data_IF_051917942578
#
_entry.id   IF_051917942578
#
_cell.length_a   1.000
_cell.length_b   1.000
_cell.length_c   1.000
_cell.angle_alpha   90.00
_cell.angle_beta   90.00
_cell.angle_gamma   90.00
#
_symmetry.space_group_name_H-M   'P 1'
#
loop_
_entity.id
_entity.type
_entity.pdbx_description
1 polymer ?
#
# COMPACT_ATOMS: atom_id res chain seq x y z
N UNK A 1 7.39 32.29 15.94
CA UNK A 1 7.34 33.96 15.81
C UNK A 1 5.97 34.69 15.90
N UNK A 2 5.89 35.49 17.16
CA UNK A 2 4.58 36.09 17.08
C UNK A 2 4.87 37.59 16.20
N UNK A 3 3.94 37.68 15.97
CA UNK A 3 3.48 39.56 15.58
C UNK A 3 2.56 40.22 16.20
N UNK A 4 2.73 40.67 17.49
CA UNK A 4 2.43 41.76 18.36
C UNK A 4 1.64 43.21 17.50
N UNK A 5 0.27 43.28 17.30
CA UNK A 5 0.43 44.60 16.56
C UNK A 5 0.07 45.67 17.77
N UNK A 6 -0.96 45.50 18.59
CA UNK A 6 -0.99 45.99 20.05
C UNK A 6 -1.37 45.79 21.16
N UNK A 7 -1.87 44.77 21.39
CA UNK A 7 -2.76 44.40 22.84
C UNK A 7 -2.77 42.66 22.92
N UNK A 8 -3.19 42.14 24.06
CA UNK A 8 -3.54 40.77 24.40
C UNK A 8 -4.25 40.27 23.56
N UNK A 9 -5.02 41.11 22.45
CA UNK A 9 -5.95 40.44 21.66
C UNK A 9 -5.96 40.39 20.19
N UNK A 10 -5.07 41.37 19.78
CA UNK A 10 -4.56 41.70 18.18
C UNK A 10 -3.15 41.34 18.48
N UNK A 11 -3.10 39.98 17.56
CA UNK A 11 -1.95 39.49 17.34
C UNK A 11 -1.85 38.20 16.28
N UNK A 12 -0.88 38.18 15.07
CA UNK A 12 -0.49 37.40 14.53
C UNK A 12 0.23 36.22 15.16
N UNK A 13 -0.26 34.81 15.24
CA UNK A 13 1.11 33.76 15.69
C UNK A 13 1.34 33.12 14.58
N UNK A 14 2.09 32.48 13.94
CA UNK A 14 2.41 31.49 13.82
C UNK A 14 2.25 29.91 14.72
N UNK A 15 2.04 29.31 14.52
CA UNK A 15 1.78 27.55 15.30
C UNK A 15 2.31 26.82 14.78
N UNK A 16 3.24 25.42 15.22
CA UNK A 16 3.63 24.82 14.93
C UNK A 16 2.59 23.67 15.44
N UNK A 17 2.60 22.52 14.41
CA UNK A 17 1.50 21.22 14.95
C UNK A 17 2.26 19.93 15.06
N UNK A 18 1.86 19.11 15.90
CA UNK A 18 2.53 17.65 15.18
C UNK A 18 1.84 16.74 16.05
N UNK A 19 1.28 15.27 14.91
CA UNK A 19 0.64 14.47 14.74
C UNK A 19 0.70 13.69 16.26
N UNK A 20 1.75 13.55 16.69
CA UNK A 20 1.92 12.83 17.83
C UNK A 20 0.93 13.55 19.10
N UNK A 21 1.29 15.04 19.19
CA UNK A 21 0.39 15.56 20.19
C UNK A 21 -0.34 16.96 19.92
N UNK A 22 -1.63 16.19 18.87
CA UNK A 22 -2.59 17.41 18.17
C UNK A 22 -3.28 18.13 19.26
N UNK A 23 -3.00 18.20 20.54
CA UNK A 23 -3.72 18.81 21.65
C UNK A 23 -2.88 19.73 21.78
N UNK A 24 -1.66 20.29 21.60
CA UNK A 24 -0.48 21.16 21.98
C UNK A 24 -1.25 22.20 20.92
N UNK A 25 -1.06 21.82 20.01
CA UNK A 25 -1.88 23.14 18.66
C UNK A 25 -3.58 23.48 19.23
N UNK A 26 -4.24 23.28 20.37
CA UNK A 26 -5.33 23.52 20.95
C UNK A 26 -5.40 24.52 21.71
N UNK A 27 -6.49 25.51 22.29
CA UNK A 27 -6.34 26.80 22.92
C UNK A 27 -6.55 28.01 22.70
N UNK A 28 -7.00 27.89 20.94
CA UNK A 28 -7.03 29.30 20.40
C UNK A 28 -8.35 29.62 21.00
N UNK A 29 -8.59 30.86 21.82
CA UNK A 29 -9.46 31.72 21.89
C UNK A 29 -9.63 33.23 21.95
N UNK A 30 -10.31 33.56 21.42
CA UNK A 30 -9.97 35.25 21.11
C UNK A 30 -11.50 35.52 21.38
N UNK A 31 -12.39 36.96 22.56
CA UNK A 31 -13.82 36.99 22.52
C UNK A 31 -13.92 38.32 21.26
N UNK A 32 -12.97 38.70 21.05
CA UNK A 32 -13.34 39.56 20.01
C UNK A 32 -13.21 39.24 18.15
N UNK A 33 -12.57 37.60 17.86
CA UNK A 33 -12.66 37.10 16.80
C UNK A 33 -11.12 36.33 16.10
N UNK A 34 -11.48 35.12 15.86
CA UNK A 34 -10.71 34.55 15.20
C UNK A 34 -10.33 34.24 13.86
N UNK A 35 -9.31 34.29 13.25
CA UNK A 35 -8.39 33.91 12.00
C UNK A 35 -7.70 32.64 12.07
N UNK A 36 -7.82 31.16 11.41
CA UNK A 36 -7.18 30.90 11.04
C UNK A 36 -6.96 30.30 9.71
N UNK A 37 -5.29 30.05 9.34
CA UNK A 37 -4.57 30.27 8.15
C UNK A 37 -3.77 28.99 7.71
N UNK A 38 -4.23 28.04 7.43
CA UNK A 38 -3.96 26.66 6.86
C UNK A 38 -3.04 26.64 5.33
N UNK A 39 -1.38 26.91 5.61
CA UNK A 39 -1.13 26.84 4.06
C UNK A 39 -0.30 25.40 3.84
N UNK A 40 -0.33 24.99 2.71
CA UNK A 40 -0.20 23.36 3.00
C UNK A 40 -1.05 22.66 2.93
N UNK A 41 -2.24 22.84 3.00
CA UNK A 41 -3.22 22.22 4.38
C UNK A 41 -3.91 20.55 3.80
N UNK A 42 -2.77 19.81 2.30
CA UNK A 42 -3.34 18.69 2.07
C UNK A 42 -2.68 18.25 2.92
N UNK A 43 -1.56 18.70 3.17
CA UNK A 43 -0.59 18.20 3.89
C UNK A 43 -1.06 17.75 5.83
N UNK A 44 -1.42 18.13 6.41
CA UNK A 44 -2.31 18.32 7.32
C UNK A 44 -3.18 17.44 7.84
N UNK A 45 -2.34 16.73 8.76
CA UNK A 45 -3.11 15.36 9.64
C UNK A 45 -4.80 15.94 10.14
N UNK A 46 -6.09 15.41 9.86
CA UNK A 46 -6.79 15.06 9.80
C UNK A 46 -7.62 15.78 11.39
N UNK A 47 -6.46 15.14 12.41
CA UNK A 47 -6.60 15.45 13.81
C UNK A 47 -6.57 17.17 13.98
N UNK A 48 -5.48 17.74 13.15
CA UNK A 48 -5.34 19.04 13.52
C UNK A 48 -6.45 19.74 12.92
N UNK A 49 -7.16 19.36 11.63
CA UNK A 49 -8.42 20.16 11.53
C UNK A 49 -9.71 19.70 12.79
N UNK A 50 -9.73 18.54 13.36
CA UNK A 50 -10.85 18.15 14.37
C UNK A 50 -10.70 19.12 15.75
N UNK A 51 -9.15 19.47 15.94
CA UNK A 51 -8.79 20.16 16.90
C UNK A 51 -9.11 21.81 16.95
N UNK A 52 -9.07 22.10 15.47
CA UNK A 52 -8.86 23.56 14.80
C UNK A 52 -10.25 23.54 15.15
N UNK A 53 -11.53 22.73 14.73
CA UNK A 53 -12.67 23.35 14.70
C UNK A 53 -13.32 23.68 16.25
N UNK A 54 -12.48 23.09 17.21
CA UNK A 54 -13.13 23.61 18.71
C UNK A 54 -12.09 25.08 18.91
N UNK A 55 -11.67 25.72 18.07
CA UNK A 55 -11.77 27.25 18.01
C UNK A 55 -12.21 28.03 17.78
N UNK A 56 -13.41 27.52 16.80
CA UNK A 56 -14.26 28.28 16.33
C UNK A 56 -16.37 28.12 17.72
N UNK A 57 -16.00 27.76 18.41
CA UNK A 57 -17.18 27.47 19.24
C UNK A 57 -17.38 28.11 20.29
N UNK A 58 -16.51 29.34 19.97
CA UNK A 58 -16.78 30.42 20.97
C UNK A 58 -18.17 30.87 20.16
N UNK A 59 -19.27 31.94 20.77
CA UNK A 59 -19.90 32.88 20.12
C UNK A 59 -19.87 34.15 19.80
N UNK A 60 -18.74 34.16 18.83
CA UNK A 60 -17.83 35.57 17.89
C UNK A 60 -18.54 35.51 16.71
N UNK A 61 -18.93 36.47 16.16
CA UNK A 61 -19.28 36.90 14.65
C UNK A 61 -17.90 36.62 13.60
N UNK A 62 -16.66 37.17 14.15
CA UNK A 62 -15.72 37.54 13.75
C UNK A 62 -14.77 36.26 13.52
N UNK A 63 -15.35 35.03 12.94
CA UNK A 63 -14.46 33.61 12.44
C UNK A 63 -14.54 33.26 11.45
N UNK A 64 -12.61 33.16 10.79
CA UNK A 64 -12.39 32.68 9.11
C UNK A 64 -11.69 31.90 9.42
N UNK A 65 -12.20 30.59 8.45
CA UNK A 65 -10.82 29.33 8.31
C UNK A 65 -10.63 29.63 6.89
N UNK A 66 -9.37 29.68 6.71
CA UNK A 66 -8.69 29.78 5.71
C UNK A 66 -7.63 28.61 5.26
N UNK A 67 -8.05 27.72 4.35
CA UNK A 67 -7.59 26.41 4.18
C UNK A 67 -7.05 26.96 2.55
N UNK A 68 -5.28 26.89 1.99
CA UNK A 68 -4.63 27.16 1.02
C UNK A 68 -3.69 25.70 0.76
N UNK A 69 -4.20 25.40 -0.45
CA UNK A 69 -3.10 23.65 -0.66
C UNK A 69 -3.15 23.94 -2.59
N UNK A 70 -1.97 23.28 -2.98
CA UNK A 70 -2.24 22.01 -4.22
C UNK A 70 -2.68 21.43 -3.63
N UNK A 71 -3.77 20.91 -4.42
CA UNK A 71 -4.45 19.20 -4.07
C UNK A 71 -3.88 18.01 -3.87
N UNK A 72 -2.52 17.66 -2.84
CA UNK A 72 -1.99 16.66 -3.86
C UNK A 72 -2.94 15.44 -3.19
N UNK A 73 -3.47 15.00 -2.51
CA UNK A 73 -4.21 14.46 -1.48
C UNK A 73 -5.84 14.20 -1.88
N UNK A 74 -6.21 12.66 -2.21
CA UNK A 74 -7.54 12.05 -2.55
C UNK A 74 -8.57 11.95 -1.17
N UNK A 75 -7.66 12.34 -0.34
CA UNK A 75 -8.75 11.91 1.04
C UNK A 75 -8.08 13.21 2.30
N UNK A 76 -8.28 13.39 3.25
CA UNK A 76 -7.90 14.07 4.42
C UNK A 76 -8.72 15.78 4.38
N UNK A 77 -8.70 16.30 5.71
CA UNK A 77 -9.42 17.46 5.87
C UNK A 77 -9.74 18.35 4.98
N UNK A 78 -8.38 18.74 3.83
CA UNK A 78 -8.28 19.83 2.69
C UNK A 78 -9.15 18.78 1.77
N UNK A 79 -9.39 17.81 1.46
CA UNK A 79 -10.07 16.90 0.82
C UNK A 79 -11.69 17.17 1.14
N UNK A 80 -11.67 17.08 2.22
CA UNK A 80 -13.28 17.09 1.93
C UNK A 80 -13.71 18.46 2.60
N UNK A 81 -13.05 19.35 2.93
CA UNK A 81 -13.68 20.68 2.63
C UNK A 81 -13.98 20.69 0.90
N UNK A 82 -13.73 20.08 -0.23
CA UNK A 82 -14.23 20.05 -1.18
C UNK A 82 -15.42 18.84 -1.71
N UNK A 83 -15.18 17.89 -0.79
CA UNK A 83 -16.01 16.99 -1.12
C UNK A 83 -17.23 16.76 -0.39
N UNK A 84 -16.81 15.86 0.79
CA UNK A 84 -17.69 15.51 2.14
C UNK A 84 -18.21 16.68 2.72
N UNK A 85 -17.48 17.68 3.28
CA UNK A 85 -17.56 18.73 3.67
C UNK A 85 -18.35 20.34 2.63
N UNK A 86 -18.19 19.80 1.79
CA UNK A 86 -18.52 20.96 0.72
C UNK A 86 -19.56 22.34 1.00
N UNK A 87 -20.61 22.00 1.49
CA UNK A 87 -21.74 22.58 1.89
C UNK A 87 -21.28 23.83 2.66
N UNK A 88 -20.03 23.25 3.83
CA UNK A 88 -19.91 24.21 4.96
C UNK A 88 -18.56 25.40 4.43
N UNK A 89 -17.89 24.91 2.87
CA UNK A 89 -16.67 25.51 2.42
C UNK A 89 -17.23 26.67 1.29
N UNK A 90 -16.60 27.62 1.27
CA UNK A 90 -16.65 28.55 0.19
C UNK A 90 -14.92 28.12 -0.83
N UNK A 91 -15.30 27.80 -1.72
CA UNK A 91 -14.77 26.93 -2.40
C UNK A 91 -13.82 27.80 -3.67
N UNK A 92 -12.47 27.77 -3.75
CA UNK A 92 -12.10 28.39 -5.20
C UNK A 92 -11.21 27.27 -5.85
N UNK A 93 -11.05 26.92 -6.96
CA UNK A 93 -9.77 26.13 -7.53
C UNK A 93 -9.44 27.24 -8.75
N UNK A 94 -7.72 26.89 -8.62
CA UNK A 94 -7.28 27.97 -9.57
C UNK A 94 -6.52 27.17 -10.61
N UNK A 95 -6.72 27.30 -11.73
CA UNK A 95 -5.81 27.33 -12.67
C UNK A 95 -4.65 27.86 -12.44
N UNK A 96 -3.26 27.51 -12.72
CA UNK A 96 -2.22 28.42 -12.42
C UNK A 96 -2.00 28.76 -13.74
N UNK A 97 -2.06 29.18 -15.02
CA UNK A 97 -1.96 29.44 -16.26
C UNK A 97 -2.88 30.56 -16.31
N UNK A 98 -3.97 31.33 -15.59
CA UNK A 98 -4.93 31.96 -15.36
C UNK A 98 -4.61 32.83 -14.05
N UNK A 99 -3.31 33.13 -13.73
CA UNK A 99 -2.97 33.54 -12.68
C UNK A 99 -1.99 34.85 -13.62
N UNK A 100 -2.44 36.07 -13.09
CA UNK A 100 -1.30 37.16 -13.63
C UNK A 100 0.03 37.52 -13.02
N UNK A 101 0.82 37.30 -13.95
CA UNK A 101 2.41 37.33 -13.57
C UNK A 101 3.00 36.01 -13.39
N UNK A 102 2.05 34.79 -14.06
CA UNK A 102 2.96 34.02 -14.23
C UNK A 102 3.91 33.61 -15.25
N UNK A 103 5.12 32.69 -15.29
CA UNK A 103 5.38 32.06 -16.39
C UNK A 103 4.66 31.16 -16.95
N UNK A 104 4.24 31.45 -18.49
CA UNK A 104 3.44 29.91 -18.86
C UNK A 104 4.60 28.72 -19.43
N UNK A 105 5.67 29.67 -19.66
CA UNK A 105 7.14 28.33 -20.00
C UNK A 105 6.82 27.01 -19.55
N UNK A 106 6.82 27.55 -18.06
CA UNK A 106 7.01 26.20 -17.39
C UNK A 106 5.99 25.11 -16.85
N UNK A 107 4.88 25.84 -16.71
CA UNK A 107 3.61 25.05 -17.45
C UNK A 107 3.44 24.34 -18.43
N UNK A 108 3.85 24.91 -19.63
CA UNK A 108 3.97 24.65 -20.61
C UNK A 108 4.89 23.58 -20.33
N UNK A 109 6.17 23.28 -20.32
CA UNK A 109 7.11 22.49 -20.35
C UNK A 109 6.86 21.44 -19.16
N UNK A 110 5.94 21.18 -18.08
CA UNK A 110 4.85 19.87 -17.45
C UNK A 110 4.16 19.52 -18.16
N UNK A 111 3.23 20.34 -18.55
CA UNK A 111 2.37 19.70 -19.70
C UNK A 111 2.79 18.24 -20.95
N UNK A 112 3.93 19.49 -21.73
CA UNK A 112 4.95 18.92 -22.42
C UNK A 112 5.09 17.43 -21.75
N UNK A 113 5.76 17.36 -21.22
CA UNK A 113 6.48 16.17 -19.94
C UNK A 113 5.79 15.54 -19.63
N UNK A 114 4.42 15.49 -18.79
CA UNK A 114 4.07 14.48 -18.10
C UNK A 114 2.36 14.14 -18.51
N UNK A 115 2.44 15.29 -19.62
CA UNK A 115 0.73 15.10 -20.62
C UNK A 115 -0.36 15.74 -19.48
N UNK A 116 -1.39 16.67 -20.29
CA UNK A 116 -2.35 17.28 -19.55
C UNK A 116 -3.14 16.92 -18.71
N UNK A 117 -3.54 15.03 -18.86
CA UNK A 117 -4.25 14.53 -18.05
C UNK A 117 -3.44 13.90 -16.74
N UNK A 118 -1.90 13.73 -16.43
CA UNK A 118 -1.59 13.28 -15.68
C UNK A 118 -2.04 13.89 -14.27
N UNK A 119 -1.73 13.25 -13.11
CA UNK A 119 -2.11 13.51 -12.30
C UNK A 119 -0.98 14.92 -11.41
N UNK A 120 0.12 15.34 -11.77
CA UNK A 120 1.47 15.94 -11.55
C UNK A 120 0.65 17.15 -12.31
N UNK A 121 -0.06 17.00 -13.24
CA UNK A 121 -0.75 18.51 -14.15
C UNK A 121 -1.67 18.52 -13.11
N UNK A 122 -2.37 18.12 -13.42
CA UNK A 122 -3.57 18.55 -12.25
C UNK A 122 -3.55 18.89 -11.09
N UNK A 123 -2.21 18.46 -10.50
CA UNK A 123 -2.60 18.86 -8.95
C UNK A 123 -1.27 19.95 -9.35
N UNK A 124 -0.51 20.09 -10.08
CA UNK A 124 0.48 21.28 -9.84
C UNK A 124 0.01 22.23 -10.78
N UNK A 125 -0.64 22.42 -12.12
CA UNK A 125 -1.20 23.43 -12.63
C UNK A 125 -2.52 23.86 -12.50
N UNK A 126 -3.45 22.54 -12.65
CA UNK A 126 -4.91 22.86 -13.01
C UNK A 126 -5.09 22.98 -11.51
N UNK A 127 -4.70 22.74 -10.79
CA UNK A 127 -5.40 23.18 -8.91
C UNK A 127 -6.80 21.80 -8.93
N UNK A 128 -6.51 20.67 -9.98
CA UNK A 128 -7.90 20.02 -9.52
C UNK A 128 -6.79 18.86 -8.70
N UNK A 129 -7.54 17.97 -7.90
CA UNK A 129 -7.44 16.45 -6.91
C UNK A 129 -7.11 15.79 -8.18
N UNK A 130 -6.23 14.52 -7.82
CA UNK A 130 -5.33 13.63 -8.89
C UNK A 130 -6.49 12.49 -8.89
N UNK A 131 -6.56 12.30 -9.47
CA UNK A 131 -7.73 11.22 -10.78
C UNK A 131 -6.99 9.81 -9.84
N UNK A 132 -6.16 9.21 -8.91
CA UNK A 132 -5.71 8.60 -8.69
C UNK A 132 -5.30 9.20 -7.73
N UNK A 133 -5.12 8.26 -5.86
CA UNK A 133 -4.41 8.77 -5.24
C UNK A 133 -2.85 9.11 -5.29
N UNK A 134 -2.02 10.17 -5.01
CA UNK A 134 -0.86 10.40 -5.73
C UNK A 134 0.33 9.62 -4.88
N UNK A 135 -0.69 8.92 -3.71
CA UNK A 135 0.77 7.58 -3.01
C UNK A 135 -0.25 6.55 -3.11
N UNK A 136 -1.03 5.97 -4.16
CA UNK A 136 -1.24 4.92 -4.33
C UNK A 136 -0.36 3.56 -4.82
N UNK A 137 0.07 2.93 -4.04
CA UNK A 137 1.61 1.90 -4.00
C UNK A 137 1.18 0.91 -5.39
N UNK A 138 -0.11 1.00 -5.71
CA UNK A 138 -0.32 -0.28 -7.50
C UNK A 138 -1.55 0.75 -7.40
N UNK A 139 -1.45 1.49 -9.22
CA UNK A 139 -2.82 2.32 -9.66
C UNK A 139 -3.60 0.81 -10.03
N UNK A 140 -4.99 1.76 -9.98
CA UNK A 140 -5.88 1.01 -10.41
C UNK A 140 -6.16 0.39 -11.68
N UNK A 141 -5.51 1.06 -12.92
CA UNK A 141 -5.07 0.90 -14.12
C UNK A 141 -4.52 -0.48 -14.52
N UNK A 142 -3.28 -0.45 -13.06
CA UNK A 142 -2.51 -1.78 -13.48
C UNK A 142 -3.25 -2.59 -13.25
N UNK A 143 -4.09 -2.90 -11.85
CA UNK A 143 -4.78 -4.04 -11.26
C UNK A 143 -6.09 -4.51 -12.06
N UNK A 144 -6.40 -3.43 -12.88
CA UNK A 144 -7.74 -3.81 -13.60
C UNK A 144 -6.96 -4.42 -14.78
N UNK A 145 -5.88 -3.90 -15.61
CA UNK A 145 -5.29 -4.59 -16.79
C UNK A 145 -4.87 -6.28 -16.60
N UNK A 146 -4.67 -6.44 -14.94
CA UNK A 146 -4.61 -7.82 -14.48
C UNK A 146 -5.30 -8.65 -14.67
N UNK A 147 -6.34 -8.07 -14.09
CA UNK A 147 -7.94 -8.96 -14.57
C UNK A 147 -8.25 -9.42 -15.86
N UNK A 148 -7.90 -8.39 -16.82
CA UNK A 148 -8.39 -8.66 -18.05
C UNK A 148 -7.48 -9.68 -18.55
N UNK A 149 -6.07 -9.80 -17.98
CA UNK A 149 -5.33 -9.96 -19.38
C UNK A 149 -5.19 -11.23 -19.52
N UNK A 150 -4.89 -12.41 -20.74
CA UNK A 150 -4.73 -13.40 -20.75
C UNK A 150 -3.58 -14.13 -21.40
N UNK A 151 -2.99 -14.73 -20.31
CA UNK A 151 -1.83 -15.44 -20.31
C UNK A 151 -1.34 -16.78 -20.97
N UNK A 152 -0.54 -17.03 -21.30
CA UNK A 152 -0.33 -18.57 -22.05
C UNK A 152 0.36 -19.31 -20.78
N UNK A 153 -0.73 -20.19 -20.32
CA UNK A 153 0.31 -21.28 -20.01
C UNK A 153 1.92 -22.09 -19.58
N UNK A 154 2.49 -20.98 -18.62
CA UNK A 154 4.53 -22.00 -18.57
C UNK A 154 4.21 -22.84 -17.39
N UNK A 155 4.24 -24.02 -17.92
CA UNK A 155 3.78 -25.20 -16.98
C UNK A 155 5.34 -24.99 -16.38
N UNK A 156 6.72 -24.56 -17.20
CA UNK A 156 7.91 -24.77 -16.40
C UNK A 156 8.12 -23.44 -15.32
N UNK A 157 7.41 -22.79 -15.28
CA UNK A 157 7.69 -21.83 -14.09
C UNK A 157 7.10 -22.84 -12.88
N UNK A 158 7.56 -22.08 -11.98
CA UNK A 158 7.07 -22.18 -10.59
C UNK A 158 6.15 -22.20 -9.92
N UNK A 159 5.53 -22.91 -9.32
CA UNK A 159 4.34 -22.88 -8.64
C UNK A 159 4.52 -22.39 -7.07
N UNK A 160 4.46 -21.43 -6.85
CA UNK A 160 4.81 -20.52 -5.37
C UNK A 160 3.31 -20.41 -4.54
N UNK A 161 3.22 -20.34 -3.35
CA UNK A 161 2.52 -20.50 -2.71
C UNK A 161 2.30 -19.28 -1.34
N UNK A 162 1.76 -18.09 -1.55
CA UNK A 162 2.07 -17.31 -0.35
C UNK A 162 0.43 -17.49 0.72
N UNK A 163 1.22 -17.77 1.98
CA UNK A 163 0.40 -17.43 3.01
C UNK A 163 0.00 -16.10 3.83
N UNK A 164 -0.74 -15.95 3.90
CA UNK A 164 -0.78 -14.88 5.22
C UNK A 164 -2.01 -15.25 6.08
N UNK A 165 -1.53 -15.19 7.44
CA UNK A 165 -2.27 -16.00 8.12
C UNK A 165 -2.91 -14.94 9.25
N UNK A 166 -4.11 -14.87 9.44
CA UNK A 166 -4.97 -13.89 10.62
C UNK A 166 -4.98 -14.80 11.67
N UNK A 167 -5.03 -13.72 12.92
CA UNK A 167 -4.86 -14.32 14.36
C UNK A 167 -6.08 -13.94 15.17
N UNK A 168 -6.14 -12.53 15.07
CA UNK A 168 -7.22 -12.10 15.34
C UNK A 168 -7.84 -10.74 14.96
N UNK A 169 -9.51 -11.09 15.34
CA UNK A 169 -10.37 -10.39 15.13
C UNK A 169 -11.33 -10.98 13.62
N UNK A 170 -11.38 -9.95 12.58
CA UNK A 170 -12.59 -10.32 11.11
C UNK A 170 -10.82 -10.53 10.19
N UNK A 171 -10.12 -10.39 10.31
CA UNK A 171 -8.96 -10.45 8.96
C UNK A 171 -9.26 -12.27 8.77
N UNK A 172 -8.43 -12.42 7.34
CA UNK A 172 -8.64 -13.50 7.21
C UNK A 172 -7.67 -14.52 6.71
N UNK A 173 -7.46 -15.25 7.21
CA UNK A 173 -6.43 -16.48 6.57
C UNK A 173 -6.06 -16.68 5.23
N UNK A 174 -5.78 -16.02 4.22
CA UNK A 174 -6.04 -16.48 2.96
C UNK A 174 -4.43 -17.02 2.20
N UNK A 175 -4.80 -17.79 1.74
CA UNK A 175 -3.94 -18.74 0.49
C UNK A 175 -4.07 -18.23 -0.65
N UNK A 176 -2.52 -17.96 -1.33
CA UNK A 176 -2.58 -17.53 -2.92
C UNK A 176 -1.22 -18.01 -3.53
N UNK A 177 -1.86 -18.65 -4.58
CA UNK A 177 -1.21 -19.10 -5.95
C UNK A 177 -0.38 -18.23 -7.38
N UNK A 178 0.56 -18.37 -7.29
CA UNK A 178 1.09 -17.85 -8.28
C UNK A 178 1.90 -18.98 -9.40
N UNK A 179 1.82 -19.00 -10.42
CA UNK A 179 2.65 -19.68 -11.57
C UNK A 179 3.08 -18.40 -12.92
N UNK A 180 4.52 -18.09 -12.68
CA UNK A 180 4.92 -17.59 -13.41
C UNK A 180 4.04 -16.55 -13.81
N UNK A 181 3.26 -16.03 -15.22
CA UNK A 181 2.56 -15.01 -15.15
C UNK A 181 1.15 -14.82 -14.79
N UNK A 182 0.77 -16.41 -14.22
CA UNK A 182 -0.45 -16.41 -13.50
C UNK A 182 -0.80 -16.52 -12.07
N UNK A 183 -1.41 -15.90 -11.60
CA UNK A 183 -2.13 -15.99 -10.49
C UNK A 183 -3.48 -15.94 -10.57
N UNK A 184 -4.31 -16.49 -11.36
CA UNK A 184 -5.48 -16.53 -11.73
C UNK A 184 -5.96 -18.21 -11.77
N UNK A 185 -5.41 -19.18 -12.35
CA UNK A 185 -5.78 -20.29 -12.53
C UNK A 185 -5.83 -21.24 -11.23
N UNK A 186 -5.60 -21.22 -10.86
CA UNK A 186 -5.47 -21.85 -8.94
C UNK A 186 -6.37 -20.99 -8.19
N UNK A 187 -7.66 -21.26 -8.07
CA UNK A 187 -8.62 -20.13 -6.74
C UNK A 187 -7.96 -20.08 -5.58
N UNK A 188 -8.11 -18.79 -4.88
CA UNK A 188 -7.45 -18.59 -3.36
C UNK A 188 -8.79 -19.34 -2.43
N UNK A 189 -7.69 -19.47 -1.30
CA UNK A 189 -8.56 -20.51 -0.20
C UNK A 189 -8.47 -19.69 0.93
N UNK A 190 -9.82 -19.00 1.03
CA UNK A 190 -9.82 -18.11 2.24
C UNK A 190 -11.01 -17.82 3.17
N UNK A 191 -10.29 -18.20 4.47
CA UNK A 191 -11.29 -19.00 5.78
C UNK A 191 -11.07 -17.86 6.83
N UNK A 192 -11.81 -17.63 7.78
CA UNK A 192 -11.71 -17.13 9.53
C UNK A 192 -11.84 -18.34 10.22
N UNK A 193 -10.25 -18.38 10.81
CA UNK A 193 -9.82 -19.26 11.77
C UNK A 193 -8.73 -18.93 12.80
N UNK A 194 -8.95 -19.54 13.79
CA UNK A 194 -8.36 -19.15 15.08
C UNK A 194 -7.30 -20.02 15.49
N UNK A 195 -7.84 -21.46 15.31
CA UNK A 195 -6.61 -22.36 15.57
C UNK A 195 -5.74 -23.02 14.64
N UNK A 196 -4.32 -22.51 15.16
CA UNK A 196 -2.99 -22.61 14.43
C UNK A 196 -2.89 -24.36 13.74
N UNK A 197 -3.34 -25.30 14.56
CA UNK A 197 -3.59 -26.51 14.01
C UNK A 197 -4.44 -26.83 13.68
N UNK A 198 -5.60 -26.45 12.70
CA UNK A 198 -6.47 -26.42 12.00
C UNK A 198 -5.81 -26.09 10.60
N UNK A 199 -5.18 -24.30 10.63
CA UNK A 199 -4.40 -23.94 9.52
C UNK A 199 -3.38 -24.63 9.06
N UNK A 200 -2.43 -24.95 9.84
CA UNK A 200 -1.51 -25.84 9.87
C UNK A 200 -1.45 -27.27 9.24
N UNK A 201 -2.72 -28.34 9.69
CA UNK A 201 -3.26 -29.00 8.75
C UNK A 201 -3.97 -28.85 7.36
N UNK A 202 -4.83 -27.53 7.31
CA UNK A 202 -5.30 -27.36 5.97
C UNK A 202 -4.02 -27.05 4.93
N UNK A 203 -3.19 -26.31 5.44
CA UNK A 203 -2.09 -26.11 4.78
C UNK A 203 -1.13 -27.15 4.26
N UNK A 204 -1.42 -28.54 5.10
CA UNK A 204 -0.34 -29.43 5.20
C UNK A 204 -1.17 -30.11 3.40
N UNK A 205 -2.89 -30.22 3.74
CA UNK A 205 -3.45 -30.53 3.16
C UNK A 205 -2.96 -30.20 1.38
N UNK A 206 -3.00 -29.02 1.20
CA UNK A 206 -3.09 -27.61 0.24
C UNK A 206 -1.95 -28.45 -0.49
N UNK A 207 -0.40 -28.02 0.59
CA UNK A 207 0.87 -28.42 0.25
C UNK A 207 1.15 -29.85 -0.63
N UNK A 208 0.37 -31.02 0.02
CA UNK A 208 0.22 -32.24 -0.47
C UNK A 208 -0.02 -32.51 -1.60
N UNK A 209 -1.46 -31.32 -2.22
CA UNK A 209 -2.00 -31.39 -3.54
C UNK A 209 -1.86 -30.74 -4.22
N UNK A 210 -1.14 -29.72 -4.34
CA UNK A 210 -0.34 -28.78 -5.63
C UNK A 210 0.96 -28.94 -5.32
N UNK A 211 1.35 -29.30 -4.51
CA UNK A 211 3.42 -29.78 -4.58
C UNK A 211 3.56 -28.43 -4.89
N UNK A 212 3.48 -27.40 -4.56
CA UNK A 212 4.14 -25.94 -5.35
C UNK A 212 5.61 -26.21 -4.28
N UNK A 213 6.42 -25.78 -5.27
CA UNK A 213 7.89 -25.62 -5.36
C UNK A 213 8.38 -24.26 -4.20
N UNK A 214 7.85 -23.46 -3.86
CA UNK A 214 7.91 -22.81 -2.38
C UNK A 214 6.71 -22.13 -2.18
N UNK A 215 7.00 -22.21 -0.53
CA UNK A 215 5.91 -21.97 0.01
C UNK A 215 6.17 -21.03 1.04
N UNK A 216 5.77 -20.13 1.00
CA UNK A 216 6.75 -18.30 1.76
C UNK A 216 4.93 -18.18 2.71
N UNK A 217 4.96 -18.19 4.31
CA UNK A 217 4.32 -17.74 5.25
C UNK A 217 4.57 -16.60 5.84
N UNK A 218 3.50 -15.78 5.79
CA UNK A 218 3.97 -14.90 7.02
C UNK A 218 3.60 -15.06 8.80
N UNK A 219 5.55 -14.55 9.16
CA UNK A 219 5.92 -15.14 10.43
C UNK A 219 5.41 -14.10 11.76
N UNK A 220 4.53 -13.20 11.50
CA UNK A 220 4.00 -11.90 11.89
C UNK A 220 2.96 -13.40 12.72
N UNK A 221 2.01 -13.48 12.54
CA UNK A 221 1.18 -14.47 12.99
C UNK A 221 1.35 -15.59 12.77
N UNK A 222 1.98 -16.75 11.89
CA UNK A 222 2.35 -17.48 11.51
C UNK A 222 3.07 -18.48 12.20
N UNK A 223 4.16 -18.38 13.28
CA UNK A 223 5.08 -18.79 13.91
C UNK A 223 4.74 -20.36 14.68
N UNK A 224 3.30 -20.31 15.13
CA UNK A 224 2.92 -21.72 15.57
C UNK A 224 2.05 -22.45 13.86
N UNK A 225 1.94 -22.16 13.17
CA UNK A 225 1.43 -22.87 11.94
C UNK A 225 3.08 -23.38 10.64
N UNK A 226 3.43 -22.41 11.09
CA UNK A 226 4.69 -22.77 10.58
C UNK A 226 5.92 -23.80 11.41
N UNK A 227 6.17 -24.29 12.38
CA UNK A 227 6.34 -24.82 13.49
C UNK A 227 5.62 -26.36 13.08
N UNK A 228 4.55 -26.14 13.36
CA UNK A 228 3.37 -27.17 12.77
C UNK A 228 3.84 -27.77 11.49
N UNK A 229 3.46 -27.19 10.73
CA UNK A 229 3.84 -27.50 9.05
C UNK A 229 5.25 -28.00 8.89
N UNK A 230 6.61 -27.70 9.72
CA UNK A 230 7.09 -28.49 9.21
C UNK A 230 7.57 -29.89 10.13
N UNK A 231 6.97 -29.95 11.61
CA UNK A 231 7.08 -30.96 11.76
C UNK A 231 6.40 -32.18 11.09
N UNK A 232 5.11 -32.09 10.34
CA UNK A 232 4.91 -32.61 9.34
C UNK A 232 5.67 -32.68 8.42
N UNK A 233 6.66 -32.56 8.04
CA UNK A 233 7.24 -32.71 7.09
C UNK A 233 7.46 -32.01 6.09
N UNK A 234 7.12 -30.75 5.91
CA UNK A 234 6.82 -29.65 5.06
C UNK A 234 7.90 -29.39 4.95
N UNK A 235 8.54 -28.67 3.92
CA UNK A 235 9.34 -27.29 3.49
C UNK A 235 8.88 -26.26 3.57
N UNK A 236 8.58 -24.98 4.52
CA UNK A 236 8.36 -24.03 4.20
C UNK A 236 9.24 -22.76 4.57
N UNK A 237 8.83 -21.62 3.93
CA UNK A 237 9.99 -20.36 3.78
C UNK A 237 8.96 -19.83 4.85
N UNK A 238 10.14 -18.85 6.15
CA UNK A 238 9.44 -17.63 6.96
C UNK A 238 9.51 -16.41 6.59
N UNK A 239 9.18 -15.74 6.51
CA UNK A 239 8.88 -14.20 6.02
C UNK A 239 8.53 -13.28 6.82
N UNK A 240 9.34 -12.67 7.52
CA UNK A 240 9.15 -11.26 8.07
C UNK A 240 8.78 -10.01 7.46
N UNK A 241 7.42 -9.57 7.35
CA UNK A 241 7.68 -8.42 6.83
C UNK A 241 8.27 -7.15 7.22
N UNK A 242 8.69 -7.05 8.77
CA UNK A 242 9.23 -6.01 9.11
C UNK A 242 11.13 -5.99 8.80
N UNK A 243 11.47 -6.99 8.25
CA UNK A 243 12.90 -7.78 8.10
C UNK A 243 13.65 -6.87 6.99
N UNK A 244 14.36 -6.47 6.81
CA UNK A 244 14.90 -5.60 5.78
C UNK A 244 14.95 -5.79 4.74
N UNK A 245 14.53 -5.21 3.81
CA UNK A 245 14.77 -5.28 1.92
C UNK A 245 16.26 -6.06 1.41
N UNK A 246 16.03 -6.72 0.52
CA UNK A 246 17.58 -6.78 -0.26
C UNK A 246 17.43 -5.28 -1.03
N UNK A 247 16.89 -4.80 -1.49
CA UNK A 247 17.31 -3.38 -2.31
C UNK A 247 17.13 -2.13 -1.25
N UNK A 248 17.78 -1.33 -1.08
CA UNK A 248 18.14 -0.15 -0.16
C UNK A 248 16.64 0.80 -0.69
N UNK A 249 15.91 0.48 -2.00
CA UNK A 249 14.92 1.48 -2.65
C UNK A 249 13.55 0.60 -1.62
N UNK A 250 13.97 -0.14 -0.73
CA UNK A 250 12.66 -0.45 0.02
C UNK A 250 13.11 0.13 1.55
N UNK A 251 12.19 0.39 1.92
CA UNK A 251 12.19 0.26 3.91
C UNK A 251 12.26 -0.71 4.31
N UNK A 252 11.38 -1.97 3.61
CA UNK A 252 11.28 -3.22 4.41
C UNK A 252 11.29 -4.45 3.37
N UNK A 253 11.04 -5.53 3.72
CA UNK A 253 10.80 -6.75 3.11
C UNK A 253 9.26 -6.97 2.79
N UNK A 254 8.32 -6.40 3.06
CA UNK A 254 6.84 -5.97 2.71
C UNK A 254 6.92 -5.30 1.66
N UNK A 255 7.66 -4.09 1.67
CA UNK A 255 6.87 -2.98 0.61
C UNK A 255 8.21 -4.07 -0.56
N UNK A 256 9.03 -4.63 -0.48
CA UNK A 256 9.97 -4.77 -1.40
C UNK A 256 8.94 -5.96 -2.32
N UNK A 257 8.28 -6.79 -1.18
CA UNK A 257 7.05 -7.95 -1.50
C UNK A 257 6.28 -7.51 -2.99
N UNK A 258 5.85 -6.02 -2.15
CA UNK A 258 4.48 -5.53 -2.89
C UNK A 258 5.33 -4.93 -4.24
N UNK A 259 6.26 -4.12 -4.30
CA UNK A 259 6.99 -3.55 -5.29
C UNK A 259 7.07 -4.42 -6.31
N UNK A 260 7.81 -5.88 -6.28
CA UNK A 260 7.91 -7.09 -7.29
C UNK A 260 6.20 -7.69 -7.09
N UNK A 261 5.17 -7.37 -6.69
CA UNK A 261 4.18 -7.89 -7.44
C UNK A 261 3.28 -6.46 -8.37
N UNK A 262 3.46 -5.55 -7.72
CA UNK A 262 3.13 -4.17 -8.57
C UNK A 262 3.65 -4.38 -10.20
N UNK A 263 5.51 -4.45 -10.06
CA UNK A 263 5.72 -4.40 -11.35
C UNK A 263 5.82 -5.72 -12.27
N UNK A 264 5.07 -6.60 -11.44
CA UNK A 264 4.94 -8.56 -12.08
C UNK A 264 3.25 -7.91 -12.63
N UNK A 265 2.63 -7.28 -11.88
CA UNK A 265 1.19 -6.91 -12.58
C UNK A 265 1.26 -5.75 -14.18
N UNK A 266 2.60 -5.78 -14.45
CA UNK A 266 2.43 -5.20 -15.89
C UNK A 266 2.33 -6.41 -17.37
N UNK A 267 2.29 -7.28 -16.97
CA UNK A 267 2.68 -8.71 -17.87
C UNK A 267 1.59 -9.95 -16.96
N UNK A 268 1.35 -9.79 -15.56
CA UNK A 268 0.69 -11.42 -14.61
C UNK A 268 -1.03 -10.94 -15.15
N UNK A 269 -1.43 -12.15 -14.28
CA UNK A 269 -2.86 -11.72 -14.61
C UNK A 269 -3.39 -12.50 -13.14
N UNK A 270 -4.42 -11.61 -12.79
CA UNK A 270 -4.99 -12.13 -11.76
C UNK A 270 -6.38 -12.31 -11.92
N UNK A 271 -7.17 -13.19 -11.02
CA UNK A 271 -8.66 -13.17 -10.44
C UNK A 271 -9.36 -12.02 -10.34
N UNK A 272 -10.51 -11.72 -10.94
CA UNK A 272 -11.28 -11.01 -11.13
C UNK A 272 -12.15 -10.55 -9.66
N UNK A 273 -11.34 -11.04 -8.62
CA UNK A 273 -11.78 -10.97 -7.06
C UNK A 273 -11.86 -9.38 -6.24
N UNK A 274 -13.28 -8.49 -5.98
CA UNK A 274 -13.37 -7.48 -5.76
C UNK A 274 -12.59 -7.59 -3.82
N UNK A 275 -12.38 -8.17 -3.75
CA UNK A 275 -10.92 -8.16 -2.44
C UNK A 275 -9.84 -7.98 -2.75
N UNK A 276 -9.45 -9.40 -3.54
CA UNK A 276 -7.53 -8.66 -3.95
C UNK A 276 -7.45 -7.56 -4.97
N UNK A 277 -8.93 -7.49 -5.59
CA UNK A 277 -8.81 -5.85 -6.27
C UNK A 277 -8.63 -4.50 -5.33
N UNK A 278 -9.57 -4.66 -4.34
CA UNK A 278 -9.20 -3.60 -3.34
C UNK A 278 -8.19 -3.81 -2.37
N UNK A 279 -7.85 -4.60 -2.07
CA UNK A 279 -6.57 -4.60 -1.30
C UNK A 279 -5.34 -4.18 -2.07
N UNK A 280 -5.21 -4.27 -3.72
CA UNK A 280 -4.40 -4.16 -4.21
C UNK A 280 -4.15 -2.56 -4.43
N UNK A 281 -5.18 -1.67 -4.72
CA UNK A 281 -5.04 -0.61 -4.93
C UNK A 281 -5.28 0.55 -3.52
N UNK A 282 -5.77 -0.24 -2.32
CA UNK A 282 -5.85 0.69 -1.32
C UNK A 282 -5.02 0.97 -0.79
N UNK A 283 -3.49 0.28 -0.46
CA UNK A 283 -2.51 0.83 0.07
C UNK A 283 -1.70 1.68 -0.58
N UNK A 284 -1.56 2.54 0.37
CA UNK A 284 -0.47 3.97 -0.18
C UNK A 284 1.21 3.91 0.28
N UNK A 285 1.91 4.64 0.41
CA UNK A 285 3.43 4.87 -0.24
C UNK A 285 3.99 5.95 0.30
N UNK A 286 4.87 6.36 1.31
CA UNK A 286 5.46 7.37 1.82
C UNK A 286 6.96 6.86 1.79
N UNK A 287 8.18 7.91 2.17
CA UNK A 287 9.01 8.05 2.31
C UNK A 287 9.65 7.83 3.99
N UNK A 288 10.43 6.72 4.05
CA UNK A 288 10.85 6.24 5.35
C UNK A 288 12.57 7.39 5.64
N UNK A 289 11.41 8.18 6.77
CA UNK A 289 12.62 9.09 7.17
C UNK A 289 12.97 10.45 6.50
N UNK A 290 13.47 11.30 7.56
CA UNK A 290 14.06 12.67 7.37
C UNK A 290 15.46 12.99 5.81
N UNK A 291 15.98 11.56 5.68
CA UNK A 291 17.18 11.24 4.93
C UNK A 291 17.24 9.78 4.22
N UNK A 292 16.07 9.29 4.27
CA UNK A 292 16.38 8.40 3.03
C UNK A 292 15.34 8.35 2.31
N UNK A 293 15.52 8.20 1.15
CA UNK A 293 14.88 7.87 -0.20
C UNK A 293 14.33 6.82 -0.27
N UNK A 294 13.84 5.55 0.94
CA UNK A 294 13.29 4.49 0.86
C UNK A 294 12.20 4.40 0.75
N UNK A 295 11.40 3.95 -0.02
CA UNK A 295 9.97 3.79 -0.04
C UNK A 295 9.23 3.02 0.80
N UNK A 296 8.39 3.04 1.42
CA UNK A 296 7.63 2.32 2.45
C UNK A 296 6.20 2.39 2.54
N UNK A 297 5.68 1.37 2.22
CA UNK A 297 4.08 0.82 2.23
C UNK A 297 3.31 1.26 3.21
N UNK A 298 2.64 1.81 2.92
CA UNK A 298 1.08 1.92 4.48
C UNK A 298 1.27 0.51 5.59
N UNK A 299 1.25 0.81 6.71
CA UNK A 299 0.94 0.17 7.81
C UNK A 299 -0.40 -0.78 7.62
N UNK A 300 -0.64 -1.75 8.14
CA UNK A 300 -1.64 -2.38 7.88
C UNK A 300 -3.08 -1.41 9.13
N UNK A 301 -2.28 -1.05 10.14
CA UNK A 301 -2.84 -0.18 11.15
C UNK A 301 -3.34 1.51 10.78
N UNK A 302 -2.52 1.94 9.81
CA UNK A 302 -2.90 3.09 9.15
C UNK A 302 -3.95 2.92 8.21
N UNK A 303 -3.93 1.66 6.92
CA UNK A 303 -5.07 1.74 6.45
C UNK A 303 -6.61 1.38 7.01
N UNK A 304 -6.34 0.33 7.80
CA UNK A 304 -7.78 0.43 8.90
C UNK A 304 -8.04 1.51 9.81
N UNK A 305 -7.17 2.38 9.81
CA UNK A 305 -7.69 4.05 10.67
C UNK A 305 -8.36 4.46 9.42
N UNK A 306 -7.77 4.73 7.85
CA UNK A 306 -8.67 5.10 6.91
C UNK A 306 -10.20 4.40 6.58
N UNK A 307 -10.42 3.88 7.64
CA UNK A 307 -11.75 2.45 7.18
C UNK A 307 -11.52 1.13 6.14
N UNK A 308 -10.02 0.95 5.86
CA UNK A 308 -10.24 -0.26 4.84
C UNK A 308 -10.07 -1.38 5.92
N UNK A 309 -10.60 -2.59 5.37
CA UNK A 309 -9.65 -3.58 6.06
C UNK A 309 -8.28 -4.08 5.98
N UNK A 310 -7.71 -5.11 6.35
CA UNK A 310 -6.58 -5.65 6.29
C UNK A 310 -6.08 -5.90 4.97
N UNK A 311 -5.35 -6.12 4.32
CA UNK A 311 -5.52 -6.45 3.11
C UNK A 311 -4.45 -8.08 2.47
N UNK A 312 -5.23 -8.81 3.74
CA UNK A 312 -5.01 -10.11 3.65
C UNK A 312 -4.63 -10.87 2.28
N UNK A 313 -5.58 -10.52 1.33
CA UNK A 313 -5.75 -11.24 0.08
C UNK A 313 -4.13 -10.48 -1.20
N UNK A 314 -3.76 -9.34 -0.73
CA UNK A 314 -2.58 -8.94 -1.18
C UNK A 314 -1.42 -8.85 -0.57
N UNK A 315 -1.41 -9.34 0.86
CA UNK A 315 -0.30 -9.85 1.39
C UNK A 315 0.18 -11.01 0.98
N UNK A 316 -0.90 -11.89 0.87
CA UNK A 316 -0.86 -13.39 0.38
C UNK A 316 -0.22 -13.46 -1.27
N UNK A 317 -0.59 -12.79 -1.89
CA UNK A 317 -0.08 -12.33 -3.08
C UNK A 317 1.47 -12.26 -3.36
N UNK A 318 1.53 -11.11 -2.36
CA UNK A 318 3.22 -10.36 -2.67
C UNK A 318 3.72 -11.63 -1.64
N UNK A 319 3.24 -11.85 -0.88
CA UNK A 319 3.94 -12.94 -0.45
C UNK A 319 4.58 -14.60 -1.87
N UNK A 320 4.10 -14.52 -2.50
CA UNK A 320 4.39 -15.19 -3.80
C UNK A 320 5.85 -14.44 -4.53
N UNK A 321 6.57 -13.34 -3.73
CA UNK A 321 7.72 -12.67 -4.50
C UNK A 321 8.53 -13.14 -2.92
N UNK A 322 8.26 -13.34 -1.81
CA UNK A 322 9.53 -13.38 -1.05
C UNK A 322 10.83 -13.75 -1.38
N UNK A 323 10.74 -14.92 -2.12
CA UNK A 323 11.94 -15.88 -2.38
C UNK A 323 11.73 -16.02 -3.98
N UNK A 324 13.14 -16.06 -4.52
CA UNK A 324 13.60 -16.38 -5.89
C UNK A 324 13.57 -17.69 -5.86
N UNK A 325 12.95 -18.71 -7.42
CA UNK A 325 12.54 -19.74 -7.63
C UNK A 325 12.83 -20.40 -9.04
N UNK A 326 13.90 -21.03 -8.65
CA UNK A 326 14.20 -21.17 -10.58
C UNK A 326 13.14 -21.90 -10.66
N UNK A 327 13.11 -22.06 -12.21
CA UNK A 327 12.42 -22.67 -13.39
C UNK A 327 12.16 -23.93 -13.01
N UNK A 328 11.35 -24.77 -13.55
CA UNK A 328 11.13 -25.99 -13.49
C UNK A 328 12.34 -26.44 -14.72
N UNK A 329 12.86 -27.96 -14.66
CA UNK A 329 13.34 -28.46 -16.36
C UNK A 329 12.27 -29.56 -16.20
N UNK A 330 11.36 -29.51 -16.92
CA UNK A 330 10.78 -30.56 -16.98
C UNK A 330 11.70 -31.87 -17.86
N UNK A 331 12.09 -30.87 -18.82
CA UNK A 331 13.70 -31.99 -19.66
C UNK A 331 14.11 -33.01 -19.49
N UNK A 332 14.83 -32.03 -18.07
CA UNK A 332 15.71 -32.76 -17.34
C UNK A 332 15.35 -34.00 -16.71
N UNK A 333 14.13 -33.79 -16.12
CA UNK A 333 13.19 -34.69 -15.36
C UNK A 333 13.10 -35.87 -16.26
N UNK A 334 12.61 -35.82 -17.61
CA UNK A 334 12.05 -36.80 -18.49
C UNK A 334 13.46 -37.73 -18.77
N UNK A 335 14.65 -37.04 -19.09
CA UNK A 335 16.16 -37.50 -19.37
C UNK A 335 16.21 -38.59 -18.15
N UNK A 336 16.23 -37.53 -16.95
CA UNK A 336 16.71 -38.34 -15.56
C UNK A 336 15.99 -39.53 -15.26
N UNK A 337 14.83 -39.75 -15.58
CA UNK A 337 14.20 -41.07 -15.21
C UNK A 337 13.97 -41.84 -16.58
N UNK A 338 14.91 -41.45 -17.42
CA UNK A 338 15.01 -42.64 -18.50
C UNK A 338 16.53 -43.59 -18.24
N UNK A 339 17.61 -42.65 -18.16
CA UNK A 339 19.15 -42.59 -18.35
C UNK A 339 19.43 -43.37 -16.63
N UNK A 340 18.93 -44.01 -15.87
CA UNK A 340 18.93 -44.06 -15.02
C UNK A 340 18.68 -44.93 -14.00
N UNK A 341 18.14 -44.79 -14.18
CA UNK A 341 17.76 -45.48 -13.32
C UNK A 341 19.08 -46.16 -13.25
N UNK A 342 19.64 -47.17 -13.53
CA UNK A 342 21.05 -47.52 -13.07
C UNK A 342 22.10 -46.34 -12.85
N UNK A 343 21.98 -45.74 -13.45
CA UNK A 343 23.09 -44.89 -13.08
C UNK A 343 23.24 -43.57 -11.89
N UNK A 344 21.80 -43.21 -11.90
CA UNK A 344 22.01 -42.62 -10.69
C UNK A 344 21.78 -43.13 -9.20
N UNK A 345 21.83 -44.47 -9.71
CA UNK A 345 22.29 -45.53 -8.47
C UNK A 345 23.24 -45.35 -7.87
N UNK A 346 23.89 -45.29 -9.00
CA UNK A 346 25.26 -46.08 -8.69
C UNK A 346 25.68 -45.36 -8.32
N UNK A 347 25.24 -44.39 -8.88
CA UNK A 347 25.65 -43.35 -9.06
C UNK A 347 26.18 -43.50 -8.05
N UNK A 348 26.74 -43.10 -8.05
CA UNK A 348 27.59 -42.17 -7.54
C UNK A 348 27.96 -42.74 -5.83
N UNK A 349 27.52 -43.05 -5.63
CA UNK A 349 27.50 -43.28 -4.00
C UNK A 349 28.32 -44.28 -4.41
N UNK A 350 28.22 -45.29 -5.28
CA UNK A 350 29.27 -46.69 -4.91
C UNK A 350 30.54 -46.48 -6.16
N UNK A 351 30.06 -45.47 -6.66
CA UNK A 351 31.18 -45.13 -8.02
C UNK A 351 32.49 -44.79 -7.64
N UNK A 352 33.66 -45.20 -7.43
CA UNK A 352 34.70 -44.70 -7.26
C UNK A 352 35.48 -44.19 -7.92
#
# INVERSE_FOLDING_TARGET
>A
KQLKIDTQYYYAQGQLWSEENPDAFAGVHNPLGVQVIMDEASGIPNKIFAVTEGFFTEPVLDRYWHVFSNPRRNSGGFFDCFHTGKEFWRRRQLDSRTVEGVDLRQFEKMIAQYGIDSDTVRVEVLGQFPKQGNRQFIPNGVAHAAQERVVTEDLNAPLILGVDIARYGDDKTVFRFRRGRDARSIAPIKFVERDNMFVANKLAEVIAHYNPDAVNIDAGNGTGVIDRVRELGFKVNEVWFGSGAESKEWANKRTEMWANLRDWLGGGCIDADPDLFRDLVSPEYDYFGKASDAVMLEAKESLKDRGYPSPDDGDALALTFATRVARRDLSASKTRNRGRIARDVDYDLFSR
#
